data_IF_583867868936
#
_entry.id   IF_583867868936
#
_cell.length_a   1.000
_cell.length_b   1.000
_cell.length_c   1.000
_cell.angle_alpha   90.00
_cell.angle_beta   90.00
_cell.angle_gamma   90.00
#
_symmetry.space_group_name_H-M   'P 1'
#
loop_
_entity.id
_entity.type
_entity.pdbx_description
1 polymer ?
#
# COMPACT_ATOMS: atom_id res chain seq x y z
N UNK A 1 19.56 7.78 11.23
CA UNK A 1 18.06 8.56 11.31
C UNK A 1 17.64 7.49 9.15
N UNK A 2 16.49 6.71 9.88
CA UNK A 2 16.15 6.03 9.20
C UNK A 2 15.35 6.76 7.46
N UNK A 3 16.23 6.72 6.64
CA UNK A 3 15.84 7.32 5.59
C UNK A 3 14.83 6.39 4.57
N UNK A 4 13.69 6.49 5.31
CA UNK A 4 12.26 5.74 3.96
C UNK A 4 12.71 6.65 2.95
N UNK A 5 13.15 5.78 2.28
CA UNK A 5 13.86 6.50 0.56
C UNK A 5 12.58 6.83 0.19
N UNK A 6 11.86 8.31 -0.11
CA UNK A 6 11.06 8.78 -1.36
C UNK A 6 10.59 8.10 -2.41
N UNK A 7 10.36 6.78 -1.91
CA UNK A 7 10.07 5.58 -3.28
C UNK A 7 8.90 5.78 -3.93
N UNK A 8 8.46 5.69 -4.94
CA UNK A 8 7.76 5.78 -6.28
C UNK A 8 6.78 7.62 -6.04
N UNK A 9 7.79 8.49 -5.56
CA UNK A 9 7.68 9.76 -6.29
C UNK A 9 7.23 10.24 -8.35
N UNK A 10 7.15 8.80 -8.68
CA UNK A 10 7.05 9.57 -9.86
C UNK A 10 5.28 9.17 -10.17
N UNK A 11 4.78 10.38 -11.02
CA UNK A 11 3.30 10.11 -11.62
C UNK A 11 3.05 9.25 -12.31
N UNK A 12 1.76 8.90 -12.20
CA UNK A 12 1.13 7.47 -13.19
C UNK A 12 1.26 7.30 -14.13
N UNK A 13 0.38 8.60 -14.46
CA UNK A 13 0.45 9.47 -16.19
C UNK A 13 1.57 9.13 -16.92
N UNK A 14 2.83 9.57 -15.99
CA UNK A 14 4.40 10.00 -16.87
C UNK A 14 4.52 8.35 -17.01
N UNK A 15 4.77 7.86 -16.04
CA UNK A 15 5.00 5.93 -16.42
C UNK A 15 4.63 5.73 -17.34
N UNK A 16 2.88 5.45 -17.70
CA UNK A 16 2.02 4.81 -18.88
C UNK A 16 2.52 5.79 -20.28
N UNK A 17 2.90 6.86 -20.11
CA UNK A 17 2.82 7.85 -21.18
C UNK A 17 4.16 6.82 -21.84
N UNK A 18 5.26 7.02 -20.63
CA UNK A 18 6.54 6.39 -21.32
C UNK A 18 6.72 5.32 -21.77
N UNK A 19 5.91 4.29 -21.14
CA UNK A 19 5.44 2.72 -21.49
C UNK A 19 5.09 3.10 -22.73
N UNK A 20 3.77 4.25 -22.87
CA UNK A 20 3.59 4.27 -24.24
C UNK A 20 4.39 4.17 -25.30
N UNK A 21 5.55 5.14 -25.23
CA UNK A 21 5.77 5.82 -26.55
C UNK A 21 7.20 4.71 -26.73
N UNK A 22 7.67 3.90 -25.65
CA UNK A 22 8.38 2.99 -25.90
C UNK A 22 7.76 1.65 -26.10
N UNK A 23 6.51 1.13 -26.23
CA UNK A 23 6.12 0.33 -27.19
C UNK A 23 6.03 0.50 -28.23
N UNK A 24 5.34 1.97 -28.98
CA UNK A 24 5.25 2.14 -30.12
C UNK A 24 6.60 2.57 -30.46
N UNK A 25 7.67 2.02 -29.90
CA UNK A 25 9.25 2.21 -30.67
C UNK A 25 9.32 3.70 -31.21
N UNK A 26 8.84 5.19 -30.73
CA UNK A 26 8.77 6.20 -30.95
C UNK A 26 10.25 6.64 -30.75
N UNK A 27 10.86 5.95 -29.21
CA UNK A 27 11.84 6.05 -28.17
C UNK A 27 12.18 5.61 -27.55
N UNK A 28 13.71 5.30 -27.23
CA UNK A 28 14.30 3.87 -26.48
C UNK A 28 13.85 4.67 -24.72
N UNK A 29 13.98 4.03 -24.06
CA UNK A 29 13.97 3.57 -22.87
C UNK A 29 14.61 4.57 -22.10
N UNK A 30 15.92 4.94 -22.93
CA UNK A 30 17.10 5.74 -21.89
C UNK A 30 16.69 7.22 -22.61
N UNK A 31 16.08 7.80 -23.37
CA UNK A 31 15.56 8.47 -23.67
C UNK A 31 13.98 9.48 -22.94
N UNK A 32 12.88 7.79 -22.92
CA UNK A 32 11.90 7.94 -22.43
C UNK A 32 12.11 8.62 -20.69
N UNK A 33 13.06 7.97 -19.98
CA UNK A 33 12.94 8.43 -18.78
C UNK A 33 13.50 9.78 -18.27
N UNK A 34 13.93 10.56 -19.13
CA UNK A 34 14.52 12.06 -18.93
C UNK A 34 13.13 12.52 -19.58
N UNK A 35 12.64 12.36 -20.40
CA UNK A 35 11.36 12.99 -21.05
C UNK A 35 10.40 13.14 -19.80
N UNK A 36 10.28 11.95 -19.29
CA UNK A 36 8.64 11.92 -18.96
C UNK A 36 9.24 12.11 -17.08
N UNK A 37 10.35 11.95 -16.45
CA UNK A 37 10.98 12.27 -15.00
C UNK A 37 10.48 10.99 -14.59
N UNK A 38 10.90 10.05 -14.83
CA UNK A 38 10.56 8.76 -14.35
C UNK A 38 11.76 7.76 -14.01
N UNK A 39 12.10 6.68 -12.72
CA UNK A 39 12.99 5.92 -13.11
C UNK A 39 13.16 5.06 -13.80
N UNK A 40 14.63 5.12 -14.91
CA UNK A 40 15.02 4.10 -15.60
C UNK A 40 14.57 2.90 -15.20
N UNK A 41 15.14 2.31 -13.98
CA UNK A 41 14.88 0.86 -13.87
C UNK A 41 13.54 0.61 -13.72
N UNK A 42 12.82 1.38 -13.08
CA UNK A 42 11.02 0.85 -12.67
C UNK A 42 10.70 0.77 -14.15
N UNK A 43 10.64 1.74 -15.58
CA UNK A 43 10.48 1.73 -16.48
C UNK A 43 11.03 0.58 -17.22
N UNK A 44 12.20 -0.03 -16.95
CA UNK A 44 12.70 -0.99 -18.13
C UNK A 44 11.98 -2.51 -17.34
N UNK A 45 12.12 -2.48 -15.92
CA UNK A 45 11.39 -3.75 -15.57
C UNK A 45 9.76 -3.84 -15.51
N UNK A 46 9.32 -2.28 -15.71
CA UNK A 46 7.25 -2.01 -15.70
C UNK A 46 7.49 -2.98 -17.63
N UNK A 47 8.27 -2.34 -18.38
CA UNK A 47 8.00 -2.36 -19.80
C UNK A 47 8.51 -4.23 -19.91
N UNK A 48 9.81 -5.06 -19.46
CA UNK A 48 10.23 -6.39 -19.42
C UNK A 48 8.71 -7.64 -18.84
N UNK A 49 8.31 -6.66 -18.13
CA UNK A 49 7.20 -7.59 -16.98
C UNK A 49 5.91 -7.28 -17.55
N UNK A 50 5.77 -6.59 -19.13
CA UNK A 50 4.21 -5.89 -19.50
C UNK A 50 3.22 -5.25 -18.45
N UNK A 51 4.01 -4.93 -17.11
CA UNK A 51 3.10 -4.40 -16.47
C UNK A 51 2.80 -3.08 -16.76
N UNK A 52 1.40 -2.58 -16.35
CA UNK A 52 0.72 -1.30 -16.41
C UNK A 52 1.25 -0.56 -15.56
N UNK A 53 1.11 1.18 -15.35
CA UNK A 53 1.65 1.80 -15.08
C UNK A 53 1.43 2.01 -13.43
N UNK A 54 0.46 1.43 -13.23
CA UNK A 54 -0.27 1.59 -11.23
C UNK A 54 0.91 1.71 -10.41
N UNK A 55 1.10 2.55 -9.24
CA UNK A 55 1.76 2.16 -8.51
C UNK A 55 1.60 0.63 -7.68
N UNK A 56 2.41 -0.03 -7.61
CA UNK A 56 2.21 -1.29 -6.70
C UNK A 56 2.54 -0.84 -5.16
N UNK A 57 2.14 -1.98 -4.21
CA UNK A 57 2.35 -2.36 -2.85
C UNK A 57 4.18 -2.28 -2.80
N UNK A 58 4.84 -1.33 -2.49
CA UNK A 58 5.77 -1.11 -1.62
C UNK A 58 6.25 -2.38 -0.98
N UNK A 59 5.96 -3.34 -1.04
CA UNK A 59 6.35 -4.27 0.16
C UNK A 59 6.57 -4.45 1.42
N UNK A 60 5.32 -4.65 2.18
CA UNK A 60 5.16 -4.71 4.03
C UNK A 60 4.30 -5.61 4.34
N UNK A 61 4.21 -5.40 5.83
CA UNK A 61 3.23 -6.17 6.68
C UNK A 61 2.73 -5.60 6.14
N UNK A 62 1.28 -6.80 5.40
CA UNK A 62 -0.12 -6.60 5.30
C UNK A 62 -1.06 -6.47 6.30
N UNK A 63 -2.14 -4.97 6.27
CA UNK A 63 -2.81 -5.33 7.35
C UNK A 63 -3.53 -6.73 7.69
N UNK A 64 -3.80 -6.95 9.04
CA UNK A 64 -4.48 -8.60 9.18
C UNK A 64 -6.08 -7.97 8.96
N UNK A 65 -6.84 -7.25 9.40
CA UNK A 65 -7.88 -6.61 8.69
C UNK A 65 -8.43 -5.86 8.07
N UNK A 66 -9.96 -5.68 7.39
CA UNK A 66 -9.90 -4.65 6.45
C UNK A 66 -10.31 -3.31 7.39
N UNK A 67 -10.21 -2.11 6.19
CA UNK A 67 -10.47 -1.03 7.02
C UNK A 67 -11.44 -0.40 7.68
N UNK A 68 -12.97 -1.52 7.53
CA UNK A 68 -14.29 -1.83 7.95
C UNK A 68 -13.83 -2.33 9.12
N UNK A 69 -13.30 -3.24 9.19
CA UNK A 69 -13.37 -3.60 10.72
C UNK A 69 -12.34 -2.88 11.62
N UNK A 70 -11.57 -2.26 11.05
CA UNK A 70 -10.42 -1.38 12.04
C UNK A 70 -11.40 -0.12 12.04
N UNK A 71 -12.82 0.50 11.59
CA UNK A 71 -13.55 1.79 12.00
C UNK A 71 -14.31 0.73 12.70
N UNK A 72 -14.83 -0.31 12.50
CA UNK A 72 -15.79 -0.84 13.69
C UNK A 72 -15.44 -0.91 15.53
N UNK A 73 -13.68 -1.61 15.17
CA UNK A 73 -13.15 -1.10 16.42
C UNK A 73 -12.85 0.20 16.99
N UNK A 74 -12.62 1.11 16.10
CA UNK A 74 -12.34 2.68 16.83
C UNK A 74 -14.07 3.12 17.21
N UNK A 75 -14.67 2.60 16.87
CA UNK A 75 -16.12 3.16 16.93
C UNK A 75 -16.60 2.85 18.53
N UNK A 76 -16.19 1.31 18.07
CA UNK A 76 -16.73 1.01 20.07
C UNK A 76 -15.57 0.86 20.79
N UNK A 77 -14.23 1.53 20.63
CA UNK A 77 -13.50 2.38 21.47
C UNK A 77 -14.25 3.51 22.23
N UNK A 78 -14.94 4.47 21.05
CA UNK A 78 -15.49 5.58 21.28
C UNK A 78 -16.58 5.54 22.07
N UNK A 79 -17.58 4.45 21.77
CA UNK A 79 -18.60 4.68 22.45
C UNK A 79 -18.32 4.05 23.60
N UNK A 80 -17.23 3.34 24.13
CA UNK A 80 -16.70 2.58 25.63
C UNK A 80 -16.33 3.55 26.70
N UNK A 81 -15.54 4.60 25.79
CA UNK A 81 -15.18 5.93 26.52
C UNK A 81 -16.26 7.21 27.05
N UNK A 82 -17.17 6.67 25.90
CA UNK A 82 -18.44 8.02 25.95
C UNK A 82 -19.23 7.76 27.47
N UNK A 83 -19.39 6.12 27.63
CA UNK A 83 -20.16 5.20 28.46
C UNK A 83 -19.39 5.16 29.75
N UNK A 84 -17.99 6.06 29.97
CA UNK A 84 -17.36 5.78 31.17
C UNK A 84 -16.83 4.39 30.96
N UNK A 85 -16.90 3.64 30.21
CA UNK A 85 -15.99 2.51 30.52
C UNK A 85 -14.68 2.25 29.30
N UNK A 86 -13.86 3.39 29.73
CA UNK A 86 -12.72 3.42 29.25
C UNK A 86 -12.13 1.48 28.94
N UNK A 87 -11.68 0.96 27.39
CA UNK A 87 -11.08 0.25 27.66
C UNK A 87 -9.60 0.42 27.40
N UNK A 88 -8.86 -0.93 28.52
CA UNK A 88 -7.64 -0.95 28.47
C UNK A 88 -7.13 -1.49 27.09
N UNK A 89 -5.78 -1.08 26.76
CA UNK A 89 -5.00 -1.78 26.01
C UNK A 89 -4.99 -3.47 26.21
N UNK A 90 -5.30 -4.07 27.15
CA UNK A 90 -5.43 -5.79 27.72
C UNK A 90 -6.05 -6.12 26.71
N UNK A 91 -7.39 -5.24 27.38
CA UNK A 91 -9.27 -5.28 26.76
C UNK A 91 -9.28 -5.50 25.45
N UNK A 92 -8.68 -4.56 25.08
CA UNK A 92 -8.58 -4.56 23.46
C UNK A 92 -7.98 -5.88 23.03
N UNK A 93 -7.27 -5.72 23.30
CA UNK A 93 -6.10 -6.53 22.63
C UNK A 93 -6.51 -8.41 22.66
N UNK A 94 -7.17 -8.74 23.89
CA UNK A 94 -7.76 -9.44 24.17
C UNK A 94 -9.38 -9.68 23.44
N UNK A 95 -9.89 -8.72 23.43
CA UNK A 95 -11.27 -8.71 21.83
C UNK A 95 -10.70 -9.27 20.58
N UNK A 96 -9.53 -8.59 20.53
CA UNK A 96 -9.07 -8.52 18.83
C UNK A 96 -8.95 -9.96 18.74
N UNK A 97 -7.89 -10.78 20.32
CA UNK A 97 -7.62 -12.00 19.64
C UNK A 97 -8.75 -13.01 19.62
N UNK A 98 -9.95 -12.72 20.62
CA UNK A 98 -11.42 -13.74 20.33
C UNK A 98 -12.34 -13.35 19.20
N UNK A 99 -11.79 -12.21 18.45
CA UNK A 99 -12.48 -11.86 17.15
C UNK A 99 -11.65 -12.57 15.70
N UNK A 100 -10.12 -12.77 16.06
CA UNK A 100 -9.49 -13.55 15.52
C UNK A 100 -10.33 -14.77 15.42
N UNK A 101 -9.80 -15.56 16.67
CA UNK A 101 -10.08 -16.93 16.84
C UNK A 101 -11.75 -17.32 15.82
N UNK A 102 -12.89 -16.32 16.32
CA UNK A 102 -14.00 -16.47 15.91
C UNK A 102 -14.60 -16.42 14.63
N UNK A 103 -14.05 -15.34 14.00
CA UNK A 103 -13.51 -15.44 12.23
C UNK A 103 -12.66 -16.14 11.30
N UNK A 104 -12.13 -16.88 12.08
CA UNK A 104 -11.04 -17.61 11.99
C UNK A 104 -9.86 -17.74 10.55
N UNK A 105 -9.68 -16.04 11.14
CA UNK A 105 -8.74 -15.19 10.43
C UNK A 105 -7.40 -15.86 10.76
N UNK A 106 -6.38 -15.77 9.96
CA UNK A 106 -5.09 -16.44 9.95
C UNK A 106 -4.31 -15.33 10.48
N UNK A 107 -3.57 -15.63 11.94
CA UNK A 107 -2.94 -14.27 12.68
C UNK A 107 -1.51 -14.51 11.66
N UNK A 108 -0.52 -13.56 11.18
CA UNK A 108 0.26 -13.89 10.19
C UNK A 108 1.68 -13.21 11.20
N UNK A 109 1.44 -14.02 12.66
CA UNK A 109 2.45 -14.69 13.43
C UNK A 109 2.13 -15.68 14.57
#
# INVERSE_FOLDING_TARGET
MSSKARRQLWEEKNMAEALRNVRKKKMGWQLAFKIFNVPATTLRRRFKNNCNSTKGDLGGKRPVFTREIEDQFAQHIKDMEAKFFGLTLKDLKKLIFEFLSKNNIKKPF
#
